data_IF_946371394208
#
_entry.id   IF_946371394208
#
_cell.length_a   1.000
_cell.length_b   1.000
_cell.length_c   1.000
_cell.angle_alpha   90.00
_cell.angle_beta   90.00
_cell.angle_gamma   90.00
#
_symmetry.space_group_name_H-M   'P 1'
#
loop_
_entity.id
_entity.type
_entity.pdbx_description
1 polymer ?
#
# COMPACT_ATOMS: atom_id res chain seq x y z
N UNK A 1 10.01 18.56 9.67
CA UNK A 1 9.27 17.97 10.17
C UNK A 1 9.59 16.39 10.11
N UNK A 2 9.41 15.03 11.06
CA UNK A 2 10.05 13.99 11.48
C UNK A 2 9.09 13.35 10.80
N UNK A 3 8.54 12.07 10.34
CA UNK A 3 7.52 11.21 9.61
C UNK A 3 6.35 10.74 10.56
N UNK A 4 6.85 10.65 11.84
CA UNK A 4 6.13 10.30 12.85
C UNK A 4 5.25 11.33 13.26
N UNK A 5 5.79 12.84 13.71
CA UNK A 5 5.12 14.21 13.21
C UNK A 5 4.25 14.13 12.74
N UNK A 6 4.37 13.60 11.60
CA UNK A 6 3.47 14.47 10.46
C UNK A 6 2.58 12.99 10.15
N UNK A 7 2.49 11.90 10.78
CA UNK A 7 1.35 10.60 11.10
C UNK A 7 0.62 11.56 12.19
N UNK A 8 1.05 11.82 13.14
CA UNK A 8 0.29 12.27 14.16
C UNK A 8 -0.50 13.36 13.89
N UNK A 9 -0.13 14.71 13.27
CA UNK A 9 -0.87 15.83 13.22
C UNK A 9 -1.77 15.77 11.82
N UNK A 10 -1.53 15.01 10.89
CA UNK A 10 -1.89 14.96 9.76
C UNK A 10 -2.63 13.61 9.04
N UNK A 11 -2.74 12.53 9.55
CA UNK A 11 -3.02 11.28 9.61
C UNK A 11 -3.60 10.56 10.84
N UNK A 12 -4.27 11.84 11.24
CA UNK A 12 -4.71 11.33 12.69
C UNK A 12 -6.19 10.24 12.83
N UNK A 13 -6.04 9.19 13.09
CA UNK A 13 -7.56 8.12 12.60
C UNK A 13 -7.01 7.46 12.16
N UNK A 14 -5.89 6.90 10.78
CA UNK A 14 -5.58 6.37 10.27
C UNK A 14 -4.28 5.42 10.86
N UNK A 15 -4.71 4.39 10.55
CA UNK A 15 -3.71 3.15 11.28
C UNK A 15 -3.15 3.15 10.01
N UNK A 16 -1.47 2.58 9.71
CA UNK A 16 -0.93 2.18 8.57
C UNK A 16 -1.16 0.36 8.74
N UNK A 17 -1.71 -0.08 9.01
CA UNK A 17 -1.84 -1.86 9.54
C UNK A 17 -3.40 -2.47 8.46
N UNK A 18 -3.01 -3.44 7.73
CA UNK A 18 -3.75 -4.24 7.21
C UNK A 18 -5.33 -4.62 8.17
N UNK A 19 -5.90 -5.00 7.92
CA UNK A 19 -6.82 -4.39 6.30
C UNK A 19 -6.48 -2.76 6.65
N UNK A 20 -6.40 -1.88 6.31
CA UNK A 20 -6.35 -0.23 5.79
C UNK A 20 -7.59 0.20 5.71
N UNK A 21 -8.49 -0.49 5.33
CA UNK A 21 -10.12 0.11 5.20
C UNK A 21 -10.60 0.02 6.23
N UNK A 22 -10.59 -1.17 7.11
CA UNK A 22 -10.90 -1.30 8.44
C UNK A 22 -10.32 -0.54 9.93
N UNK A 23 -9.16 0.08 9.34
CA UNK A 23 -8.28 1.10 9.93
C UNK A 23 -8.18 2.56 9.84
N UNK A 24 -9.63 2.89 9.26
CA UNK A 24 -9.68 4.29 8.75
C UNK A 24 -10.80 4.88 8.70
N UNK A 25 -11.78 5.41 9.12
CA UNK A 25 -13.34 6.21 9.20
C UNK A 25 -13.74 6.42 7.47
N UNK A 26 -12.68 6.73 6.51
CA UNK A 26 -13.14 6.95 4.97
C UNK A 26 -12.08 6.54 4.56
N UNK A 27 -12.73 5.76 3.39
CA UNK A 27 -12.24 4.92 3.06
C UNK A 27 -12.91 4.22 1.50
N UNK A 28 -12.26 3.52 0.44
CA UNK A 28 -12.64 3.00 -0.92
C UNK A 28 -11.58 1.64 -0.59
N UNK A 29 -12.41 0.53 -0.82
CA UNK A 29 -11.48 -0.94 -1.15
C UNK A 29 -12.01 -1.49 -2.45
N UNK A 30 -10.75 -1.40 -3.76
CA UNK A 30 -11.15 -2.09 -4.80
C UNK A 30 -10.85 -3.26 -5.02
N UNK A 31 -11.59 -4.05 -5.57
CA UNK A 31 -11.19 -5.22 -6.39
C UNK A 31 -9.84 -4.78 -7.64
N UNK A 32 -9.08 -5.53 -7.77
CA UNK A 32 -8.00 -5.57 -8.60
C UNK A 32 -8.44 -6.89 -10.12
N UNK A 33 -7.91 -7.51 -9.25
CA UNK A 33 -8.67 -9.16 -10.06
C UNK A 33 -10.01 -9.68 -10.54
N UNK A 34 -9.72 -9.37 -11.17
CA UNK A 34 -11.66 -10.02 -12.01
C UNK A 34 -11.98 -11.68 -11.68
N UNK A 35 -12.31 -11.69 -10.41
CA UNK A 35 -12.36 -13.14 -10.23
C UNK A 35 -13.35 -13.88 -10.75
N UNK A 36 -14.14 -13.68 -11.70
CA UNK A 36 -15.02 -14.82 -12.49
C UNK A 36 -14.05 -14.87 -13.36
N UNK A 37 -12.69 -14.67 -13.56
CA UNK A 37 -12.17 -15.40 -15.19
C UNK A 37 -10.67 -15.88 -14.82
N UNK A 38 -10.43 -16.01 -13.53
CA UNK A 38 -9.29 -16.74 -12.67
C UNK A 38 -8.06 -15.99 -13.15
N UNK A 39 -6.97 -16.35 -11.97
CA UNK A 39 -5.42 -15.92 -12.54
C UNK A 39 -5.06 -16.64 -13.47
N UNK A 40 -5.91 -17.86 -14.06
CA UNK A 40 -5.36 -18.57 -15.57
C UNK A 40 -5.57 -17.37 -16.70
N UNK A 41 -6.48 -16.75 -16.72
CA UNK A 41 -6.83 -15.65 -17.53
C UNK A 41 -5.48 -14.79 -17.79
N UNK A 42 -4.85 -15.10 -19.13
CA UNK A 42 -3.88 -13.94 -19.62
C UNK A 42 -4.23 -12.42 -19.31
N UNK A 43 -5.37 -12.03 -19.41
CA UNK A 43 -5.43 -10.62 -18.87
C UNK A 43 -6.22 -10.36 -18.02
N UNK A 44 -5.80 -11.38 -17.05
CA UNK A 44 -6.01 -11.07 -15.28
C UNK A 44 -5.02 -9.99 -14.78
N UNK A 45 -3.62 -10.10 -14.87
CA UNK A 45 -2.37 -9.69 -14.66
C UNK A 45 -2.57 -8.29 -15.27
N UNK A 46 -3.41 -8.37 -16.80
CA UNK A 46 -3.61 -7.06 -17.49
C UNK A 46 -4.42 -5.94 -17.10
N UNK A 47 -5.27 -6.63 -16.20
CA UNK A 47 -6.49 -5.81 -15.80
C UNK A 47 -6.30 -5.26 -14.32
N UNK A 48 -5.43 -6.45 -13.52
CA UNK A 48 -4.78 -6.06 -12.03
C UNK A 48 -3.86 -4.45 -12.47
N UNK A 49 -2.93 -4.80 -13.13
CA UNK A 49 -1.99 -3.86 -13.56
C UNK A 49 -2.84 -2.27 -13.78
N UNK A 50 -3.75 -2.67 -14.84
CA UNK A 50 -4.43 -1.15 -15.38
C UNK A 50 -5.34 -0.67 -14.63
N UNK A 51 -6.01 -0.97 -13.18
CA UNK A 51 -6.56 -0.78 -12.20
C UNK A 51 -5.60 -0.39 -11.50
N UNK A 52 -4.97 -0.71 -10.96
CA UNK A 52 -3.55 -0.37 -10.12
C UNK A 52 -3.17 0.87 -10.60
N UNK A 53 -2.45 1.26 -11.65
CA UNK A 53 -2.23 1.84 -11.90
C UNK A 53 -2.87 2.96 -12.49
N UNK A 54 -4.29 3.32 -12.61
CA UNK A 54 -5.18 4.15 -12.93
C UNK A 54 -5.65 4.63 -11.90
N UNK A 55 -5.74 4.15 -10.66
CA UNK A 55 -6.35 4.52 -9.10
C UNK A 55 -4.90 5.30 -8.56
N UNK A 56 -4.04 4.49 -8.81
CA UNK A 56 -2.66 5.43 -8.23
C UNK A 56 -2.57 6.82 -9.36
N UNK A 57 -2.35 6.81 -10.41
CA UNK A 57 -2.33 8.16 -11.07
C UNK A 57 -3.51 8.86 -10.77
N UNK A 58 -4.66 8.28 -10.64
CA UNK A 58 -5.33 9.26 -10.50
C UNK A 58 -5.63 10.29 -8.59
N UNK A 59 -4.88 9.65 -8.16
CA UNK A 59 -4.61 10.04 -7.03
C UNK A 59 -2.94 10.75 -6.99
N UNK A 60 -2.23 10.25 -7.40
CA UNK A 60 -0.33 10.83 -7.41
C UNK A 60 0.11 12.05 -8.93
N UNK A 61 -0.62 12.10 -9.45
CA UNK A 61 -0.34 12.97 -11.00
C UNK A 61 -0.15 13.95 -10.67
N UNK A 62 -1.03 14.67 -9.98
CA UNK A 62 -0.80 15.92 -9.68
C UNK A 62 0.30 16.44 -8.50
N UNK A 63 0.67 15.33 -7.73
CA UNK A 63 1.60 15.71 -6.38
C UNK A 63 2.62 15.94 -6.67
N UNK A 64 3.30 16.91 -5.97
CA UNK A 64 4.68 17.64 -6.00
C UNK A 64 5.61 16.48 -4.98
N UNK A 65 5.20 15.88 -3.78
CA UNK A 65 5.66 15.08 -3.17
C UNK A 65 4.72 13.71 -2.73
N UNK A 66 5.09 12.95 -2.66
CA UNK A 66 4.80 12.35 -1.73
C UNK A 66 5.41 10.97 -0.54
N UNK A 67 5.02 10.33 0.13
CA UNK A 67 5.43 9.75 1.09
C UNK A 67 5.69 7.76 0.77
N UNK A 68 6.81 7.43 0.43
CA UNK A 68 6.64 5.77 0.49
C UNK A 68 6.96 4.82 1.95
N UNK A 69 6.16 3.98 2.42
CA UNK A 69 6.64 4.12 3.22
C UNK A 69 6.80 2.21 3.43
N UNK A 70 7.76 1.76 3.85
CA UNK A 70 7.84 0.02 3.67
C UNK A 70 7.42 -0.37 5.54
N UNK A 71 6.95 -1.20 5.57
CA UNK A 71 7.13 -2.17 6.69
C UNK A 71 7.14 -3.51 6.42
N UNK A 72 8.09 -3.99 7.14
CA UNK A 72 8.46 -5.37 6.85
C UNK A 72 9.17 -5.93 8.39
N UNK A 73 9.42 -7.23 8.06
CA UNK A 73 9.81 -7.89 9.25
C UNK A 73 10.93 -8.69 8.90
N UNK A 74 11.85 -8.11 10.07
CA UNK A 74 13.08 -9.22 9.92
C UNK A 74 13.92 -10.66 11.03
N UNK A 75 13.64 -11.51 10.69
CA UNK A 75 14.00 -12.38 11.33
C UNK A 75 15.39 -12.52 12.37
N UNK A 76 15.36 -13.06 13.51
CA UNK A 76 15.87 -13.38 14.03
C UNK A 76 16.55 -14.61 14.10
N UNK A 77 17.64 -15.59 14.00
CA UNK A 77 18.10 -16.79 14.29
C UNK A 77 17.52 -18.07 15.54
N UNK A 78 17.18 -18.95 15.64
CA UNK A 78 16.89 -19.91 14.46
C UNK A 78 15.78 -19.06 12.79
N UNK A 79 14.97 -18.12 13.21
CA UNK A 79 13.48 -18.24 12.86
C UNK A 79 14.40 -17.66 11.43
N UNK A 80 13.69 -18.02 10.06
CA UNK A 80 13.91 -17.49 8.48
C UNK A 80 12.71 -17.12 7.75
N UNK A 81 12.74 -16.32 6.81
CA UNK A 81 12.04 -15.67 6.24
C UNK A 81 11.93 -16.53 4.50
N UNK A 82 11.25 -17.41 4.24
CA UNK A 82 11.49 -18.13 3.12
C UNK A 82 11.00 -17.21 2.20
N UNK A 83 11.61 -16.87 0.98
CA UNK A 83 11.12 -16.43 0.03
C UNK A 83 11.03 -14.36 -0.30
N UNK A 84 11.85 -13.83 0.73
CA UNK A 84 11.22 -12.73 1.17
C UNK A 84 11.12 -11.61 -0.02
N UNK A 85 10.85 -11.66 -1.03
CA UNK A 85 10.91 -10.67 -2.11
C UNK A 85 11.99 -9.92 -2.27
N UNK A 86 12.12 -8.49 -2.75
CA UNK A 86 12.73 -7.48 -3.51
C UNK A 86 12.56 -6.88 -2.46
N UNK A 87 13.48 -5.59 -2.14
CA UNK A 87 13.35 -4.51 -1.39
C UNK A 87 12.97 -3.62 -1.71
N UNK A 88 11.95 -2.68 -1.77
CA UNK A 88 11.42 -1.55 -2.44
C UNK A 88 11.95 -0.65 -2.87
N UNK A 89 12.91 -0.01 -1.91
CA UNK A 89 13.66 1.00 -1.91
C UNK A 89 14.97 0.70 -2.68
N UNK A 90 15.48 -0.81 -2.51
CA UNK A 90 16.66 -0.84 -3.56
C UNK A 90 16.38 -1.01 -4.82
N UNK A 91 15.41 -1.55 -5.18
CA UNK A 91 15.12 -1.49 -6.54
C UNK A 91 14.29 -0.83 -7.18
N UNK A 92 13.69 -0.06 -6.84
CA UNK A 92 12.60 0.48 -7.21
C UNK A 92 12.53 2.31 -6.82
N UNK A 93 14.03 2.33 -5.97
CA UNK A 93 13.97 3.95 -5.93
C UNK A 93 15.26 4.07 -6.37
N UNK A 94 15.18 5.77 -7.50
CA UNK A 94 16.76 6.01 -7.35
C UNK A 94 17.43 5.63 -6.39
N UNK A 95 18.90 5.68 -6.38
CA UNK A 95 20.47 5.05 -5.76
C UNK A 95 20.41 6.83 -5.21
N UNK A 96 19.96 7.80 -6.33
CA UNK A 96 20.36 9.04 -5.45
C UNK A 96 20.12 9.62 -4.10
N UNK A 97 18.66 8.87 -3.54
CA UNK A 97 17.77 9.38 -2.87
C UNK A 97 17.73 8.44 -1.62
N UNK A 98 18.72 7.33 -1.79
CA UNK A 98 18.34 5.91 -0.63
C UNK A 98 19.04 6.24 0.61
N UNK A 99 19.67 7.35 0.12
CA UNK A 99 20.42 7.88 2.03
C UNK A 99 19.39 8.59 2.22
N UNK A 100 18.25 8.99 2.16
CA UNK A 100 17.08 9.84 2.53
C UNK A 100 16.04 9.17 3.40
N UNK A 101 16.02 7.61 3.21
CA UNK A 101 15.37 6.35 3.97
C UNK A 101 15.40 6.79 5.47
N UNK A 102 14.34 6.86 5.98
CA UNK A 102 14.61 6.49 7.56
C UNK A 102 13.97 5.54 8.39
N UNK A 103 13.96 4.85 8.71
CA UNK A 103 13.87 4.22 9.77
C UNK A 103 13.45 4.96 11.04
N UNK A 104 11.67 4.43 11.10
CA UNK A 104 10.95 5.45 12.25
C UNK A 104 10.59 4.56 13.47
N UNK A 105 10.72 3.21 12.85
CA UNK A 105 10.46 2.11 13.89
C UNK A 105 10.82 0.79 13.70
N UNK A 106 11.40 0.85 14.89
CA UNK A 106 12.18 -0.49 15.14
C UNK A 106 11.33 -1.86 16.42
N UNK A 107 10.68 -2.51 16.56
CA UNK A 107 9.90 -2.84 17.10
C UNK A 107 10.31 -4.60 17.42
N UNK A 108 10.82 -5.06 18.88
CA UNK A 108 10.85 -6.53 18.73
C UNK A 108 9.76 -7.06 18.57
N UNK A 109 9.71 -8.51 18.04
CA UNK A 109 8.25 -9.70 17.83
C UNK A 109 8.56 -10.97 18.25
N UNK A 110 7.61 -11.48 19.07
CA UNK A 110 7.26 -12.41 19.89
C UNK A 110 6.81 -13.38 19.30
N UNK A 111 7.22 -14.77 19.38
CA UNK A 111 6.22 -15.78 19.42
C UNK A 111 5.22 -15.72 20.96
N UNK A 112 4.01 -16.00 20.50
CA UNK A 112 3.01 -15.65 20.90
C UNK A 112 2.27 -16.67 22.26
N UNK A 113 2.93 -18.37 22.04
CA UNK A 113 2.96 -19.41 22.34
C UNK A 113 4.75 -19.37 23.37
N UNK A 114 5.48 -19.11 22.85
CA UNK A 114 6.99 -19.08 23.74
C UNK A 114 7.38 -17.93 23.90
N UNK A 115 7.01 -16.73 23.91
CA UNK A 115 7.55 -15.51 24.12
C UNK A 115 8.94 -15.32 24.11
N UNK A 116 9.45 -16.38 23.02
CA UNK A 116 10.76 -16.30 22.20
C UNK A 116 10.65 -15.05 21.42
N UNK A 117 11.94 -14.01 21.26
CA UNK A 117 12.36 -13.40 19.90
C UNK A 117 12.32 -13.75 19.11
N UNK A 118 11.14 -13.45 17.94
CA UNK A 118 11.10 -14.39 16.63
C UNK A 118 12.08 -13.01 15.71
N UNK A 119 12.09 -11.96 15.69
CA UNK A 119 12.66 -11.17 14.98
C UNK A 119 11.97 -9.16 15.26
N UNK A 120 12.41 -8.74 14.30
CA UNK A 120 12.01 -7.13 14.25
C UNK A 120 11.11 -6.85 13.11
N UNK A 121 9.98 -6.24 14.02
CA UNK A 121 9.13 -5.08 12.67
C UNK A 121 9.69 -3.82 12.85
N UNK A 122 10.12 -4.13 11.50
CA UNK A 122 10.76 -2.32 11.19
C UNK A 122 10.16 -1.54 10.30
N UNK A 123 9.59 -0.44 10.46
CA UNK A 123 8.89 1.10 9.33
C UNK A 123 9.92 2.07 9.04
N UNK A 124 9.70 2.30 7.61
CA UNK A 124 11.06 3.46 6.63
C UNK A 124 9.99 3.97 6.55
N UNK A 125 10.43 5.14 6.06
CA UNK A 125 9.51 6.45 5.23
C UNK A 125 10.82 7.13 4.89
N UNK A 126 10.42 7.42 3.17
CA UNK A 126 11.11 8.42 2.62
C UNK A 126 10.20 9.44 1.65
N UNK A 127 10.39 10.77 2.30
CA UNK A 127 9.75 11.55 1.19
C UNK A 127 10.34 12.04 -0.10
N UNK A 128 9.49 11.85 -1.20
CA UNK A 128 10.34 12.22 -2.46
C UNK A 128 9.40 12.74 -3.80
N UNK A 129 9.94 12.63 -4.68
CA UNK A 129 9.03 13.16 -6.00
C UNK A 129 8.90 11.93 -6.75
N UNK A 130 7.38 12.01 -7.30
CA UNK A 130 7.01 10.55 -8.10
C UNK A 130 8.24 10.18 -8.89
N UNK A 131 9.43 11.19 -9.78
CA UNK A 131 9.87 11.19 -10.63
C UNK A 131 11.38 10.32 -10.24
N UNK A 132 11.64 9.84 -8.73
CA UNK A 132 12.24 8.73 -8.26
C UNK A 132 12.02 7.93 -7.95
N UNK A 133 10.65 7.23 -7.98
CA UNK A 133 9.86 5.78 -8.12
C UNK A 133 9.79 5.43 -9.20
N UNK A 134 9.99 4.04 -9.39
CA UNK A 134 9.04 3.07 -10.56
C UNK A 134 7.92 2.57 -9.72
N UNK A 135 6.73 3.39 -9.25
CA UNK A 135 5.81 3.18 -8.72
C UNK A 135 4.99 2.32 -9.86
N UNK A 136 5.23 2.09 -10.97
CA UNK A 136 4.46 1.09 -11.95
C UNK A 136 5.31 -0.47 -11.68
N UNK A 137 6.71 -0.25 -11.59
CA UNK A 137 7.74 -1.69 -11.33
C UNK A 137 7.24 -2.62 -9.57
N UNK A 138 6.53 -0.83 -9.00
CA UNK A 138 6.32 -1.45 -7.63
C UNK A 138 4.69 -1.80 -7.48
N UNK A 139 3.57 -1.52 -8.47
CA UNK A 139 2.48 -2.08 -8.18
C UNK A 139 2.37 -3.25 -9.09
N UNK A 140 2.96 -3.36 -9.98
CA UNK A 140 3.73 -4.90 -10.44
C UNK A 140 4.14 -5.93 -9.53
N UNK A 141 5.26 -6.04 -8.76
CA UNK A 141 5.62 -6.24 -8.18
C UNK A 141 4.77 -7.16 -6.53
N UNK A 142 3.78 -5.81 -6.38
CA UNK A 142 3.07 -6.37 -5.11
C UNK A 142 2.29 -7.26 -6.25
N UNK A 143 1.86 -7.49 -6.99
CA UNK A 143 0.46 -8.01 -8.20
C UNK A 143 1.08 -9.48 -8.09
N UNK A 144 2.60 -9.71 -7.62
CA UNK A 144 3.23 -10.89 -7.95
C UNK A 144 3.62 -11.39 -6.52
N UNK A 145 2.87 -10.87 -5.27
CA UNK A 145 3.70 -11.59 -4.41
C UNK A 145 2.90 -13.06 -3.52
N UNK A 146 1.99 -13.37 -4.57
CA UNK A 146 1.80 -14.81 -4.42
C UNK A 146 2.20 -15.79 -5.63
N UNK A 147 3.04 -15.12 -6.60
CA UNK A 147 3.42 -15.38 -8.28
C UNK A 147 4.51 -15.25 -8.50
N UNK A 148 5.73 -15.92 -7.52
CA UNK A 148 7.31 -15.27 -7.85
C UNK A 148 7.74 -15.71 -9.27
N UNK A 149 7.32 -16.81 -10.06
CA UNK A 149 6.88 -17.21 -10.99
C UNK A 149 7.10 -16.34 -12.27
N UNK A 150 6.16 -15.36 -11.84
CA UNK A 150 6.14 -14.36 -13.11
C UNK A 150 7.16 -13.04 -12.93
N UNK A 151 7.92 -13.01 -11.94
CA UNK A 151 9.25 -11.77 -11.87
C UNK A 151 9.31 -12.06 -10.10
N UNK A 152 10.25 -10.25 -10.07
CA UNK A 152 10.20 -9.93 -9.34
C UNK A 152 8.87 -9.37 -8.47
N UNK A 153 9.16 -9.63 -6.78
CA UNK A 153 8.03 -9.56 -5.84
C UNK A 153 7.89 -9.52 -4.92
N UNK A 154 6.96 -8.35 -4.24
CA UNK A 154 7.43 -7.61 -2.85
C UNK A 154 6.05 -8.46 -2.12
N UNK A 155 7.01 -8.77 -0.37
CA UNK A 155 6.18 -9.02 0.06
C UNK A 155 6.02 -8.23 1.66
N UNK A 156 6.98 -7.04 1.66
CA UNK A 156 6.69 -6.00 2.19
C UNK A 156 5.30 -5.31 2.09
N UNK A 157 4.89 -4.46 3.05
CA UNK A 157 3.57 -3.75 3.02
C UNK A 157 3.98 -2.19 2.88
N UNK A 158 3.47 -1.80 2.08
CA UNK A 158 3.95 -0.84 0.92
C UNK A 158 2.72 0.36 1.44
N UNK A 159 2.95 1.51 1.52
CA UNK A 159 2.01 2.76 1.37
C UNK A 159 2.83 3.40 1.08
N UNK A 160 1.92 4.18 0.26
CA UNK A 160 1.92 5.62 -0.54
C UNK A 160 0.98 6.42 -0.31
N UNK A 161 1.78 8.04 0.24
CA UNK A 161 0.98 8.78 1.08
C UNK A 161 0.89 10.17 0.30
N UNK A 162 0.23 10.82 -0.14
CA UNK A 162 -0.05 11.85 -0.56
C UNK A 162 -0.04 13.35 0.18
N UNK A 163 1.06 14.04 0.72
CA UNK A 163 1.30 14.75 1.55
C UNK A 163 0.21 15.52 1.71
N UNK A 164 -0.75 16.60 0.60
CA UNK A 164 -1.37 17.66 1.15
C UNK A 164 -2.63 17.10 0.60
N UNK A 165 -3.11 16.16 0.16
CA UNK A 165 -4.64 15.67 0.33
C UNK A 165 -4.23 15.08 1.60
N UNK A 166 -3.66 14.16 2.03
CA UNK A 166 -3.75 12.83 3.34
C UNK A 166 -4.08 11.78 3.23
N UNK A 167 -4.06 11.60 1.83
CA UNK A 167 -4.63 10.00 1.07
C UNK A 167 -3.45 9.15 1.24
N UNK A 168 -3.88 8.33 2.00
CA UNK A 168 -2.95 6.45 1.88
C UNK A 168 -3.45 5.84 1.01
N UNK A 169 -2.52 5.53 0.62
CA UNK A 169 -3.21 4.36 -1.21
C UNK A 169 -2.18 2.94 -0.24
N UNK A 170 -2.70 1.77 -0.27
CA UNK A 170 -2.07 0.28 -0.08
C UNK A 170 -2.39 -0.77 -1.23
N UNK A 171 -1.77 -1.39 -1.86
CA UNK A 171 -2.20 -2.32 -2.21
C UNK A 171 -1.92 -3.70 -1.67
N UNK A 172 -2.38 -4.49 -1.75
CA UNK A 172 -2.28 -5.85 -0.87
C UNK A 172 -1.60 -6.91 -1.14
N UNK A 173 -1.75 -6.96 -2.96
CA UNK A 173 -2.06 -8.19 -3.39
C UNK A 173 -2.68 -7.64 -4.84
N UNK A 174 -2.56 -8.86 -6.04
CA UNK A 174 -2.95 -9.06 -7.48
C UNK A 174 -4.61 -8.98 -6.89
N UNK A 175 -5.44 -9.05 -5.70
CA UNK A 175 -6.93 -8.73 -5.47
C UNK A 175 -7.18 -7.08 -5.01
N UNK A 176 -6.44 -6.88 -4.24
CA UNK A 176 -7.22 -5.93 -3.47
C UNK A 176 -6.32 -4.66 -3.38
N UNK A 177 -7.21 -3.69 -3.23
CA UNK A 177 -6.55 -2.11 -3.00
C UNK A 177 -7.01 -1.26 -1.75
N UNK A 178 -6.97 -0.79 -1.16
CA UNK A 178 -7.08 0.16 -0.41
C UNK A 178 -6.94 1.86 -0.47
N UNK A 179 -7.77 2.84 -0.67
CA UNK A 179 -7.27 4.09 -0.59
C UNK A 179 -8.44 5.08 0.52
N UNK A 180 -7.44 5.21 1.51
CA UNK A 180 -8.33 6.25 2.73
C UNK A 180 -7.77 7.31 3.10
N UNK A 181 -8.38 8.23 3.41
CA UNK A 181 -8.06 9.82 3.47
C UNK A 181 -8.89 10.06 5.11
N UNK A 182 -8.57 11.40 5.38
CA UNK A 182 -8.93 12.62 6.39
C UNK A 182 -10.67 13.03 6.19
N UNK A 183 -10.92 12.93 4.75
CA UNK A 183 -11.58 13.90 4.14
C UNK A 183 -12.41 13.28 2.92
N UNK A 184 -13.49 12.82 3.06
CA UNK A 184 -14.32 12.23 2.04
C UNK A 184 -14.28 13.11 0.78
N UNK A 185 -14.26 14.20 0.85
CA UNK A 185 -14.26 14.76 -0.16
C UNK A 185 -12.91 14.75 -1.20
N UNK A 186 -11.95 14.26 -0.32
CA UNK A 186 -10.75 13.97 -0.82
C UNK A 186 -10.97 12.30 -1.79
N UNK A 187 -12.08 11.58 -2.22
CA UNK A 187 -11.75 10.38 -2.53
C UNK A 187 -13.35 10.38 -3.23
N UNK A 188 -14.33 11.29 -3.14
CA UNK A 188 -15.20 11.29 -4.15
C UNK A 188 -15.03 11.45 -5.77
N UNK A 189 -13.98 12.30 -6.17
CA UNK A 189 -13.90 11.64 -7.47
C UNK A 189 -13.53 10.28 -7.91
N UNK A 190 -12.64 9.27 -6.65
CA UNK A 190 -12.08 7.94 -6.93
C UNK A 190 -14.18 7.61 -6.91
N UNK A 191 -14.76 7.56 -5.84
CA UNK A 191 -15.90 6.94 -5.53
C UNK A 191 -17.37 6.92 -6.69
N UNK A 192 -17.02 7.62 -7.66
CA UNK A 192 -17.81 8.44 -8.73
C UNK A 192 -17.28 7.56 -9.61
N UNK A 193 -16.10 7.79 -10.11
CA UNK A 193 -15.27 7.00 -11.30
C UNK A 193 -15.28 5.45 -11.61
N UNK A 194 -15.15 5.49 -10.38
CA UNK A 194 -14.26 4.17 -10.60
C UNK A 194 -15.36 3.38 -9.35
N UNK A 195 -16.60 3.20 -9.61
CA UNK A 195 -17.33 3.11 -8.08
C UNK A 195 -17.59 1.58 -8.79
N UNK A 196 -17.45 0.96 -9.86
CA UNK A 196 -17.87 -0.02 -10.91
C UNK A 196 -16.58 -1.46 -10.63
N UNK A 197 -15.71 -0.92 -9.97
CA UNK A 197 -14.31 -1.75 -9.61
C UNK A 197 -14.86 -1.32 -7.96
N UNK A 198 -15.09 -0.87 -7.45
CA UNK A 198 -15.57 -0.80 -5.71
C UNK A 198 -15.88 -2.73 -5.37
N UNK A 199 -15.06 -2.81 -4.68
CA UNK A 199 -15.40 -4.55 -3.37
C UNK A 199 -16.53 -4.49 -2.95
N UNK A 200 -18.02 -5.29 -3.77
CA UNK A 200 -19.16 -5.09 -3.67
C UNK A 200 -19.40 -5.81 -1.93
N UNK A 201 -18.73 -6.86 -1.43
CA UNK A 201 -18.73 -6.85 0.15
C UNK A 201 -18.52 -5.65 0.72
N UNK A 202 -18.10 -5.11 0.97
CA UNK A 202 -18.19 -3.44 1.33
C UNK A 202 -18.67 -1.95 0.96
N UNK A 203 -19.34 -2.82 0.09
CA UNK A 203 -20.07 -1.66 -0.44
C UNK A 203 -21.16 -0.61 0.18
N UNK A 204 -21.94 -1.53 0.84
CA UNK A 204 -22.94 -0.75 1.75
C UNK A 204 -22.24 0.21 2.85
N UNK A 205 -21.35 0.01 3.15
CA UNK A 205 -20.27 0.97 4.39
C UNK A 205 -19.61 2.23 3.34
N UNK A 206 -19.24 2.00 2.45
CA UNK A 206 -18.32 2.67 1.01
C UNK A 206 -19.83 3.81 0.95
N UNK A 207 -21.01 3.24 0.47
CA UNK A 207 -21.98 4.28 0.19
C UNK A 207 -22.81 4.50 0.99
N UNK A 208 -22.49 4.47 1.98
CA UNK A 208 -23.20 5.10 3.68
C UNK A 208 -22.13 6.20 3.52
N UNK A 209 -20.90 6.30 3.58
CA UNK A 209 -20.24 7.16 3.76
C UNK A 209 -19.89 8.45 2.24
N UNK A 210 -20.06 8.04 1.51
CA UNK A 210 -20.25 8.62 0.10
C UNK A 210 -21.72 9.28 -0.48
N UNK A 211 -22.50 7.96 -0.47
CA UNK A 211 -23.79 8.44 -1.09
C UNK A 211 -24.72 8.92 -0.50
N UNK A 212 -24.77 9.99 0.40
CA UNK A 212 -25.45 10.99 0.57
C UNK A 212 -24.87 12.52 0.45
N UNK A 213 -25.71 12.70 -0.97
CA UNK A 213 -26.34 14.12 -1.47
C UNK A 213 -27.22 14.20 -2.06
#
# INVERSE_FOLDING_TARGET
MSFQDYLLSHLQGISLEPPLFYNSNIGIRFELGVPYRGIEDPLYFETVKKRSETLFESVFSESSELYIVRKTYEPQAPYEVFNPGVDVFAEYVDSAIINKVVCFENKPDYDEDTNQLTGYSKSFSLLCCLEHIDYKGILKAISYSEFPSKGNYIFDRIYFIHTKKNIVFHMYDDRGLDIVAIRSENLMNLFNEFNDWILDYDREKIERTFGKG
#
